data_IF_382435709265
#
_entry.id   IF_382435709265
#
_cell.length_a   1.000
_cell.length_b   1.000
_cell.length_c   1.000
_cell.angle_alpha   90.00
_cell.angle_beta   90.00
_cell.angle_gamma   90.00
#
_symmetry.space_group_name_H-M   'P 1'
#
loop_
_entity.id
_entity.type
_entity.pdbx_description
1 polymer ?
#
# COMPACT_ATOMS: atom_id res chain seq x y z
N UNK A 1 63.33 35.51 17.73
CA UNK A 1 61.70 35.68 17.73
C UNK A 1 60.97 34.14 17.08
N UNK A 2 60.51 33.47 17.71
CA UNK A 2 60.24 32.30 17.48
C UNK A 2 58.48 32.17 16.92
N UNK A 3 58.00 31.89 16.03
CA UNK A 3 56.87 32.01 15.37
C UNK A 3 56.07 31.16 15.38
N UNK A 4 55.10 30.74 16.68
CA UNK A 4 54.53 29.86 17.18
C UNK A 4 53.50 29.93 16.12
N UNK A 5 53.52 28.74 14.91
CA UNK A 5 52.07 28.70 14.09
C UNK A 5 51.26 27.65 14.51
N UNK A 6 50.44 27.89 15.10
CA UNK A 6 49.06 27.18 15.84
C UNK A 6 48.10 27.00 14.95
N UNK A 7 48.43 25.72 14.11
CA UNK A 7 47.54 24.81 13.37
C UNK A 7 46.57 24.81 14.16
N UNK A 8 45.05 25.34 13.86
CA UNK A 8 43.76 25.09 14.55
C UNK A 8 43.47 23.89 13.45
N UNK A 9 43.88 22.78 13.71
CA UNK A 9 42.81 21.61 12.99
C UNK A 9 41.47 21.59 12.69
N UNK A 10 40.63 22.03 12.22
CA UNK A 10 39.34 22.03 12.23
C UNK A 10 38.95 20.71 12.07
N UNK A 11 38.69 19.83 13.18
CA UNK A 11 38.07 18.82 13.23
C UNK A 11 36.64 18.92 12.47
N UNK A 12 36.04 18.74 11.32
CA UNK A 12 34.93 18.70 10.25
C UNK A 12 34.40 16.96 11.51
N UNK A 13 33.76 16.88 12.39
CA UNK A 13 32.90 16.26 13.11
C UNK A 13 32.08 15.80 11.80
N UNK A 14 32.00 14.86 10.62
CA UNK A 14 31.15 14.64 9.95
C UNK A 14 29.88 13.67 10.30
N UNK A 15 29.18 14.49 11.23
CA UNK A 15 27.93 13.64 11.90
C UNK A 15 27.17 12.60 10.60
N UNK A 16 28.07 11.56 10.39
CA UNK A 16 27.47 10.52 9.79
C UNK A 16 26.21 9.78 10.92
N UNK A 17 25.09 10.02 10.31
CA UNK A 17 24.13 9.54 10.61
C UNK A 17 23.87 8.42 10.06
N UNK A 18 24.47 7.12 10.25
CA UNK A 18 24.08 6.10 10.16
C UNK A 18 22.60 5.74 10.01
N UNK A 19 21.50 5.90 9.72
CA UNK A 19 20.31 5.47 9.53
C UNK A 19 20.53 3.91 9.19
N UNK A 20 20.72 3.13 10.27
CA UNK A 20 19.80 2.08 10.26
C UNK A 20 18.52 1.78 9.88
N UNK A 21 18.28 1.35 8.66
CA UNK A 21 16.94 1.22 8.18
C UNK A 21 16.58 -0.65 8.96
N UNK A 22 16.00 -0.32 9.80
CA UNK A 22 15.58 -1.85 10.51
C UNK A 22 14.47 -1.97 9.89
N UNK A 23 14.10 -3.48 9.49
CA UNK A 23 13.33 -3.94 8.62
C UNK A 23 12.02 -4.30 9.37
N UNK A 24 11.13 -3.26 8.34
CA UNK A 24 10.15 -3.30 8.57
C UNK A 24 9.34 -4.67 9.09
N UNK A 25 8.05 -4.85 9.96
CA UNK A 25 7.50 -5.82 10.34
C UNK A 25 6.51 -6.89 9.05
N UNK A 26 6.36 -5.96 8.55
CA UNK A 26 5.64 -5.97 6.84
C UNK A 26 6.49 -5.48 6.15
N UNK A 27 6.97 -6.79 5.26
CA UNK A 27 7.56 -6.19 3.76
C UNK A 27 6.92 -5.65 2.81
N UNK A 28 7.37 -4.61 1.77
CA UNK A 28 7.23 -4.13 0.88
C UNK A 28 7.32 -5.07 -0.22
N UNK A 29 6.12 -5.07 -0.91
CA UNK A 29 6.28 -6.19 -2.00
C UNK A 29 5.37 -4.90 -3.09
N UNK A 30 5.85 -5.22 -4.79
CA UNK A 30 5.95 -4.08 -5.94
C UNK A 30 5.34 -5.56 -6.76
N UNK A 31 4.66 -4.98 -7.47
CA UNK A 31 4.11 -5.72 -9.07
C UNK A 31 3.57 -4.87 -10.08
N UNK A 32 4.84 -5.16 -11.08
CA UNK A 32 4.12 -4.80 -12.74
C UNK A 32 3.65 -6.07 -13.18
N UNK A 33 2.64 -5.53 -13.66
CA UNK A 33 1.82 -6.36 -15.30
C UNK A 33 1.43 -5.67 -15.82
N UNK A 34 2.06 -5.53 -17.53
CA UNK A 34 1.30 -5.34 -18.44
C UNK A 34 -0.10 -6.62 -18.90
N UNK A 35 -1.29 -5.77 -18.46
CA UNK A 35 -2.46 -6.16 -19.12
C UNK A 35 -2.61 -6.08 -20.79
N UNK A 36 -2.96 -6.67 -21.67
CA UNK A 36 -3.01 -5.80 -22.83
C UNK A 36 -2.18 -4.74 -23.21
N UNK A 37 -2.52 -3.67 -23.62
CA UNK A 37 -1.49 -2.61 -23.62
C UNK A 37 -1.51 -1.56 -22.18
N UNK A 38 -2.42 -2.29 -20.92
CA UNK A 38 -1.92 -1.23 -19.98
C UNK A 38 -1.28 -1.75 -19.35
N UNK A 39 -0.28 -0.94 -18.71
CA UNK A 39 0.93 -1.26 -17.35
C UNK A 39 -0.31 -0.84 -16.29
N UNK A 40 0.22 -1.92 -14.99
CA UNK A 40 -0.39 -2.08 -14.18
C UNK A 40 0.93 -2.36 -13.26
N UNK A 41 1.13 -0.90 -11.67
CA UNK A 41 1.76 -1.25 -10.73
C UNK A 41 0.89 -1.00 -9.70
N UNK A 42 1.47 -2.21 -8.95
CA UNK A 42 0.71 -1.93 -7.42
C UNK A 42 2.03 -2.15 -6.30
N UNK A 43 2.05 -1.51 -5.59
CA UNK A 43 2.87 -1.24 -4.18
C UNK A 43 2.07 -1.59 -3.03
N UNK A 44 2.43 -2.81 -2.11
CA UNK A 44 1.52 -3.04 -1.26
C UNK A 44 2.73 -3.38 -0.04
N UNK A 45 2.31 -3.30 1.21
CA UNK A 45 3.02 -4.73 2.91
C UNK A 45 2.37 -5.32 2.68
N UNK A 46 2.86 -6.60 2.36
CA UNK A 46 2.98 -8.26 3.14
C UNK A 46 2.69 -8.41 4.50
N UNK A 47 1.66 -7.98 5.29
CA UNK A 47 1.66 -8.32 6.76
C UNK A 47 1.12 -9.87 6.64
N UNK A 48 1.47 -10.20 7.82
CA UNK A 48 1.74 -11.88 8.46
C UNK A 48 0.03 -11.79 9.06
N UNK A 49 -0.68 -13.25 9.02
CA UNK A 49 -1.63 -13.54 9.90
C UNK A 49 -1.17 -13.62 11.20
N UNK A 50 -0.19 -14.56 11.34
CA UNK A 50 0.74 -15.26 12.78
C UNK A 50 -0.72 -15.23 13.69
N UNK A 51 -1.28 -16.53 13.17
CA UNK A 51 -1.51 -17.11 13.87
C UNK A 51 -3.34 -16.71 13.98
N UNK A 52 -4.07 -15.20 14.03
CA UNK A 52 -4.65 -14.56 14.11
C UNK A 52 -5.79 -14.96 13.37
N UNK A 53 -7.10 -14.23 13.77
CA UNK A 53 -8.50 -14.49 12.93
C UNK A 53 -8.21 -12.83 12.23
N UNK A 54 -8.15 -12.57 11.10
CA UNK A 54 -8.35 -11.30 10.14
C UNK A 54 -9.06 -10.73 10.06
N UNK A 55 -10.14 -11.30 9.04
CA UNK A 55 -11.76 -10.52 8.75
C UNK A 55 -12.42 -11.06 9.69
N UNK A 56 -13.17 -10.17 10.20
CA UNK A 56 -14.25 -10.06 11.86
C UNK A 56 -13.81 -9.80 13.03
N UNK A 57 -12.40 -9.79 12.95
CA UNK A 57 -11.84 -9.59 14.42
C UNK A 57 -10.36 -8.17 13.94
N UNK A 58 -9.45 -8.53 13.68
CA UNK A 58 -8.52 -7.84 13.50
C UNK A 58 -8.73 -6.73 12.55
N UNK A 59 -9.60 -6.79 11.75
CA UNK A 59 -10.03 -6.23 10.52
C UNK A 59 -11.84 -5.93 10.49
N UNK A 60 -12.19 -5.37 11.24
CA UNK A 60 -13.63 -6.10 12.02
C UNK A 60 -14.42 -5.33 10.67
N UNK A 61 -15.63 -6.18 10.11
CA UNK A 61 -16.47 -6.12 9.45
C UNK A 61 -17.32 -4.79 9.48
N UNK A 62 -17.44 -4.19 7.83
CA UNK A 62 -18.18 -2.90 7.93
C UNK A 62 -17.25 -1.80 8.03
N UNK A 63 -16.03 -2.19 8.27
CA UNK A 63 -14.88 -0.91 8.51
C UNK A 63 -14.27 -0.80 7.54
N UNK A 64 -13.47 0.53 7.15
CA UNK A 64 -12.51 0.79 5.93
C UNK A 64 -11.29 -0.06 6.35
N UNK A 65 -10.87 -0.35 5.46
CA UNK A 65 -9.56 -1.39 5.90
C UNK A 65 -8.39 -0.87 4.62
N UNK A 66 -7.14 -0.39 5.28
CA UNK A 66 -5.43 -0.02 4.36
C UNK A 66 -5.43 -1.01 3.26
N UNK A 67 -5.80 -2.23 3.30
CA UNK A 67 -6.09 -3.39 2.37
C UNK A 67 -4.09 -3.64 2.43
N UNK A 68 -3.82 -3.67 3.72
CA UNK A 68 -2.53 -4.24 3.65
C UNK A 68 -1.56 -3.62 5.22
N UNK A 69 -0.87 -3.03 5.32
CA UNK A 69 0.04 -2.38 6.76
C UNK A 69 0.57 -1.31 6.42
N UNK A 70 1.69 -0.29 7.20
CA UNK A 70 1.93 0.58 7.00
C UNK A 70 1.54 1.74 6.30
N UNK A 71 2.00 1.90 4.98
CA UNK A 71 1.84 2.86 3.95
C UNK A 71 0.26 2.47 3.43
N UNK A 72 -0.14 3.40 2.36
CA UNK A 72 -1.31 2.77 1.60
C UNK A 72 -0.92 1.63 0.78
N UNK A 73 -1.23 0.70 0.51
CA UNK A 73 -1.28 -0.01 -0.84
C UNK A 73 -1.81 0.68 -1.89
N UNK A 74 -0.81 1.06 -2.97
CA UNK A 74 -1.55 1.72 -4.20
C UNK A 74 -1.79 1.05 -5.25
N UNK A 75 -2.24 1.55 -6.08
CA UNK A 75 -2.58 0.47 -8.00
C UNK A 75 -1.99 2.10 -8.56
N UNK A 76 -1.50 1.68 -9.82
CA UNK A 76 -1.41 2.86 -10.96
C UNK A 76 -1.83 2.35 -12.29
N UNK A 77 -2.43 3.02 -12.98
CA UNK A 77 -2.68 2.63 -14.22
C UNK A 77 -2.18 3.55 -15.52
N UNK A 78 -1.30 3.04 -16.49
CA UNK A 78 -1.11 4.01 -17.15
C UNK A 78 -1.91 4.33 -18.71
N UNK A 79 -3.20 3.81 -18.54
CA UNK A 79 -4.21 4.11 -19.30
C UNK A 79 -5.03 3.85 -18.30
N UNK A 80 -7.13 4.17 -19.29
CA UNK A 80 -7.98 4.53 -18.80
C UNK A 80 -8.50 2.84 -18.36
N UNK A 81 -8.89 2.56 -17.13
CA UNK A 81 -9.62 0.81 -17.27
C UNK A 81 -10.94 0.99 -16.90
N UNK A 82 -11.46 -0.49 -16.92
CA UNK A 82 -12.76 -0.73 -16.46
C UNK A 82 -12.95 -1.72 -15.72
N UNK A 83 -13.21 -0.93 -14.48
CA UNK A 83 -13.68 -1.81 -13.17
C UNK A 83 -15.03 -1.82 -12.59
N UNK A 84 -15.72 -3.12 -12.81
CA UNK A 84 -16.83 -3.69 -12.46
C UNK A 84 -18.16 -2.82 -13.30
N UNK A 85 -18.03 -2.50 -14.52
CA UNK A 85 -18.45 -1.96 -15.26
C UNK A 85 -18.35 -0.04 -15.50
N UNK A 86 -17.64 0.38 -14.65
CA UNK A 86 -17.20 2.03 -14.31
C UNK A 86 -15.76 2.25 -14.88
N UNK A 87 -15.71 3.31 -15.74
CA UNK A 87 -14.36 3.71 -16.22
C UNK A 87 -13.48 4.11 -15.19
N UNK A 88 -12.16 4.28 -14.88
CA UNK A 88 -11.48 4.73 -14.19
C UNK A 88 -10.51 5.49 -15.12
N UNK A 89 -9.91 6.91 -15.17
CA UNK A 89 -9.01 7.09 -15.58
C UNK A 89 -7.85 6.21 -15.31
N UNK A 90 -6.72 6.91 -16.37
CA UNK A 90 -5.54 6.40 -15.68
C UNK A 90 -4.72 7.46 -14.81
N UNK A 91 -3.57 6.95 -13.91
CA UNK A 91 -3.59 7.48 -12.82
C UNK A 91 -3.09 6.53 -11.37
N UNK A 92 -3.02 7.03 -10.40
CA UNK A 92 -2.06 6.47 -8.94
C UNK A 92 -3.26 6.22 -8.11
N UNK A 93 -3.65 5.50 -7.50
CA UNK A 93 -4.76 5.33 -6.55
C UNK A 93 -4.37 4.76 -5.24
N UNK A 94 -4.66 5.16 -4.55
CA UNK A 94 -4.60 4.12 -2.96
C UNK A 94 -6.01 3.22 -2.77
N UNK A 95 -5.85 2.23 -2.28
CA UNK A 95 -6.84 0.97 -2.14
C UNK A 95 -7.00 0.74 -0.99
N UNK A 96 -8.23 1.10 -0.38
CA UNK A 96 -9.00 0.65 0.44
C UNK A 96 -9.81 -0.56 0.22
N UNK A 97 -10.93 -0.99 0.76
CA UNK A 97 -11.30 -2.06 1.16
C UNK A 97 -12.60 -1.83 2.36
N UNK A 98 -13.69 -2.90 2.28
CA UNK A 98 -14.41 -2.38 3.40
C UNK A 98 -14.96 -3.86 3.26
N UNK A 99 -14.58 -5.05 4.21
CA UNK A 99 -14.79 -6.32 4.07
C UNK A 99 -16.50 -6.43 4.91
N UNK A 100 -16.94 -7.44 4.18
CA UNK A 100 -18.56 -7.58 5.18
C UNK A 100 -18.47 -9.15 5.08
N UNK A 101 -19.25 -9.81 5.35
CA UNK A 101 -19.45 -11.58 5.53
C UNK A 101 -19.43 -12.06 3.71
N UNK A 102 -20.38 -11.30 3.26
CA UNK A 102 -21.06 -11.77 1.57
C UNK A 102 -20.67 -11.05 0.59
N UNK A 103 -19.82 -9.82 1.11
CA UNK A 103 -19.58 -8.90 -0.20
C UNK A 103 -18.21 -8.32 0.37
N UNK A 104 -17.61 -7.20 -0.34
CA UNK A 104 -16.33 -6.77 0.04
C UNK A 104 -16.41 -5.27 -0.78
N UNK A 105 -16.58 -4.23 -0.47
CA UNK A 105 -16.49 -2.86 -1.13
C UNK A 105 -14.86 -2.81 -1.49
N UNK A 106 -14.56 -2.49 -2.85
CA UNK A 106 -13.20 -1.77 -3.24
C UNK A 106 -13.17 -0.40 -3.67
N UNK A 107 -12.06 0.56 -3.43
CA UNK A 107 -12.19 1.65 -2.94
C UNK A 107 -10.57 2.36 -3.68
N UNK A 108 -11.00 3.06 -4.45
CA UNK A 108 -10.45 3.78 -5.36
C UNK A 108 -9.75 5.05 -4.63
N UNK A 109 -8.97 5.55 -4.20
CA UNK A 109 -9.14 6.61 -3.09
C UNK A 109 -7.79 7.67 -4.30
N UNK A 110 -8.17 8.85 -4.37
CA UNK A 110 -7.43 9.92 -4.94
C UNK A 110 -6.18 10.13 -4.00
N UNK A 111 -5.84 10.19 -2.45
CA UNK A 111 -4.62 10.73 -2.10
C UNK A 111 -4.02 9.73 -1.83
N UNK A 112 -2.98 9.13 -1.88
CA UNK A 112 -2.25 8.10 -2.08
C UNK A 112 -0.95 7.96 -0.47
N UNK A 113 -0.78 9.16 0.27
CA UNK A 113 0.61 9.10 0.79
C UNK A 113 0.31 9.07 2.04
N UNK A 114 -1.04 8.58 2.45
CA UNK A 114 -1.15 8.15 4.04
C UNK A 114 -0.32 7.38 4.54
N UNK A 115 -0.32 7.11 5.84
CA UNK A 115 0.37 6.07 6.50
C UNK A 115 -0.75 5.74 7.19
N UNK A 116 -1.26 4.59 6.40
CA UNK A 116 -2.68 3.66 6.76
C UNK A 116 -3.70 4.70 6.43
N UNK A 117 -4.93 4.98 7.54
CA UNK A 117 -6.14 6.05 6.90
C UNK A 117 -5.52 6.51 6.59
N UNK A 118 -6.26 7.64 5.78
CA UNK A 118 -6.34 9.02 5.96
C UNK A 118 -6.88 10.00 7.49
N UNK A 119 -6.19 10.52 8.23
CA UNK A 119 -6.40 11.00 9.36
C UNK A 119 -8.49 11.83 9.56
N UNK A 120 -8.78 12.43 7.98
CA UNK A 120 -10.19 12.68 8.47
C UNK A 120 -10.22 11.98 6.59
N UNK A 121 -11.81 10.92 6.73
CA UNK A 121 -11.82 10.48 5.30
C UNK A 121 -12.69 11.67 4.64
N UNK A 122 -12.43 11.59 3.50
CA UNK A 122 -13.26 12.27 2.71
C UNK A 122 -14.21 11.52 1.11
N UNK A 123 -15.32 11.73 1.39
CA UNK A 123 -15.74 11.30 0.24
C UNK A 123 -15.36 11.45 -1.04
N UNK A 124 -15.44 12.83 -1.11
CA UNK A 124 -15.03 13.74 -2.12
C UNK A 124 -14.05 13.17 -3.32
N UNK A 125 -12.95 12.43 -2.25
CA UNK A 125 -11.71 11.69 -2.63
C UNK A 125 -11.62 10.37 -3.12
N UNK A 126 -13.28 9.65 -2.88
CA UNK A 126 -13.46 8.66 -3.73
C UNK A 126 -13.86 8.69 -5.13
N UNK A 127 -12.65 8.18 -5.88
CA UNK A 127 -12.71 7.93 -7.38
C UNK A 127 -13.48 7.17 -8.03
N UNK A 128 -13.84 5.65 -7.63
CA UNK A 128 -14.31 4.44 -7.64
C UNK A 128 -14.56 3.47 -6.24
N UNK A 129 -15.73 3.33 -6.32
CA UNK A 129 -16.40 2.09 -5.24
C UNK A 129 -16.99 1.03 -6.35
N UNK A 130 -16.65 -0.03 -5.93
CA UNK A 130 -17.01 -1.44 -6.78
C UNK A 130 -17.48 -2.22 -5.53
N UNK A 131 -18.16 -3.25 -5.49
CA UNK A 131 -18.89 -4.36 -4.83
C UNK A 131 -18.19 -5.80 -5.55
N UNK A 132 -17.34 -6.62 -4.46
CA UNK A 132 -17.02 -7.83 -5.04
C UNK A 132 -17.79 -8.88 -4.05
N UNK A 133 -17.56 -10.22 -4.36
CA UNK A 133 -17.98 -11.33 -3.76
C UNK A 133 -16.53 -11.91 -3.28
N UNK A 134 -16.49 -12.16 -1.96
CA UNK A 134 -15.34 -12.62 -1.99
C UNK A 134 -15.44 -14.30 -1.82
N UNK A 135 -14.09 -14.86 -2.09
CA UNK A 135 -14.19 -16.65 -2.27
C UNK A 135 -13.01 -17.16 -1.51
N UNK A 136 -13.55 -17.96 -0.39
CA UNK A 136 -12.97 -18.76 0.86
C UNK A 136 -11.84 -19.61 -0.12
N UNK A 137 -10.72 -19.72 0.26
CA UNK A 137 -9.40 -20.35 -0.12
C UNK A 137 -9.56 -21.39 0.27
N UNK A 138 -9.22 -22.51 -0.18
CA UNK A 138 -9.34 -24.06 0.15
C UNK A 138 -7.76 -24.58 1.47
N UNK A 139 -7.00 -23.09 1.27
CA UNK A 139 -5.65 -22.97 2.28
C UNK A 139 -5.78 -22.31 2.88
N UNK A 140 -5.23 -22.40 3.75
CA UNK A 140 -4.99 -21.19 5.07
C UNK A 140 -3.32 -20.44 4.18
N UNK A 141 -3.57 -19.05 3.85
CA UNK A 141 -2.53 -17.89 3.40
C UNK A 141 -1.77 -17.12 4.75
N UNK A 142 -0.69 -17.59 4.99
CA UNK A 142 -0.26 -16.75 6.29
C UNK A 142 0.23 -15.21 5.62
N UNK A 143 0.26 -14.74 4.53
CA UNK A 143 0.68 -13.62 4.50
C UNK A 143 -0.30 -13.02 3.22
N UNK A 144 -0.81 -11.52 3.59
CA UNK A 144 -1.30 -10.85 2.62
C UNK A 144 -0.80 -10.47 1.47
N UNK A 145 -1.27 -10.45 0.25
CA UNK A 145 -1.06 -10.78 -0.53
C UNK A 145 -1.85 -10.65 -1.99
N UNK A 146 -2.04 -9.46 -2.75
CA UNK A 146 -2.46 -9.08 -4.11
C UNK A 146 -1.36 -9.71 -5.36
N UNK A 147 -2.40 -9.79 -6.08
CA UNK A 147 -2.10 -10.47 -7.59
C UNK A 147 -2.96 -9.89 -8.41
N UNK A 148 -2.02 -9.48 -10.25
CA UNK A 148 -2.18 -8.95 -10.99
C UNK A 148 -2.11 -9.93 -12.17
N UNK A 149 -3.17 -10.63 -12.83
CA UNK A 149 -3.06 -11.76 -13.26
C UNK A 149 -4.40 -11.58 -14.21
N UNK A 150 -3.60 -12.00 -16.07
CA UNK A 150 -4.56 -11.70 -17.32
C UNK A 150 -5.51 -13.06 -16.87
N UNK A 151 -6.94 -12.54 -17.39
CA UNK A 151 -8.37 -13.67 -17.48
C UNK A 151 -8.21 -14.55 -18.57
N UNK A 152 -7.84 -15.60 -18.48
CA UNK A 152 -7.97 -16.69 -19.57
C UNK A 152 -8.94 -16.57 -20.06
#
# INVERSE_FOLDING_TARGET
MKKLVVAVAFIFAMNVQAQIKTPQASLQAEIEQTIGLTKVEVDYFRTAKKGRLVFGDLVPYGKVWRTGANQNSTVEFDTDVEIGGNVLAAGKYALFTIPKAESWDVIFYKATDNWGLPKTWNDADVVLKTSVKPETLTKDVEYFTLSVNPMN
#
